data_IF_105360813789
#
_entry.id   IF_105360813789
#
_cell.length_a   1.000
_cell.length_b   1.000
_cell.length_c   1.000
_cell.angle_alpha   90.00
_cell.angle_beta   90.00
_cell.angle_gamma   90.00
#
_symmetry.space_group_name_H-M   'P 1'
#
loop_
_entity.id
_entity.type
_entity.pdbx_description
1 polymer ?
#
# COMPACT_ATOMS: atom_id res chain seq x y z
N UNK A 1 4.39 -14.26 20.87
CA UNK A 1 3.91 -13.13 20.72
C UNK A 1 2.99 -13.08 19.65
N UNK A 2 1.46 -13.36 19.89
CA UNK A 2 0.67 -14.10 18.88
C UNK A 2 0.72 -12.69 17.59
N UNK A 3 1.01 -12.83 17.05
CA UNK A 3 0.96 -11.53 15.62
C UNK A 3 -0.74 -11.51 15.22
N UNK A 4 -0.90 -10.36 15.85
CA UNK A 4 -2.81 -9.77 16.07
C UNK A 4 -2.39 -8.74 15.02
N UNK A 5 -1.91 -9.15 13.90
CA UNK A 5 -2.18 -8.20 12.91
C UNK A 5 -1.84 -8.71 11.61
N UNK A 6 -3.09 -8.52 10.28
CA UNK A 6 -3.57 -9.19 9.27
C UNK A 6 -2.54 -8.59 8.44
N UNK A 7 -1.27 -8.55 8.36
CA UNK A 7 -0.04 -8.07 7.44
C UNK A 7 -0.20 -8.96 6.09
N UNK A 8 0.06 -8.19 5.05
CA UNK A 8 0.19 -8.80 3.34
C UNK A 8 1.30 -9.58 3.67
N UNK A 9 0.90 -10.62 3.17
CA UNK A 9 2.01 -11.70 2.97
C UNK A 9 3.08 -11.13 1.60
N UNK A 10 4.40 -11.86 1.25
CA UNK A 10 5.26 -11.50 0.57
C UNK A 10 4.83 -11.62 -0.76
N UNK A 11 4.16 -12.23 -1.09
CA UNK A 11 3.34 -12.42 -2.64
C UNK A 11 2.39 -11.12 -2.71
N UNK A 12 1.65 -10.92 -1.71
CA UNK A 12 0.29 -9.40 -1.91
C UNK A 12 1.32 -8.23 -1.69
N UNK A 13 2.32 -7.76 -1.16
CA UNK A 13 3.36 -7.00 -1.27
C UNK A 13 3.90 -6.91 -2.97
N UNK A 14 4.90 -7.67 -2.88
CA UNK A 14 5.02 -7.67 -4.64
C UNK A 14 4.19 -7.61 -5.52
N UNK A 15 2.90 -8.20 -5.49
CA UNK A 15 1.82 -7.48 -6.64
C UNK A 15 1.36 -6.72 -6.43
N UNK A 16 1.24 -5.45 -5.52
CA UNK A 16 0.65 -4.32 -5.39
C UNK A 16 2.21 -3.44 -5.83
N UNK A 17 3.44 -4.21 -5.42
CA UNK A 17 4.41 -2.51 -6.23
C UNK A 17 4.14 -3.02 -7.52
N UNK A 18 4.08 -3.98 -8.22
CA UNK A 18 4.26 -4.71 -10.04
C UNK A 18 2.99 -3.41 -10.29
N UNK A 19 1.80 -3.89 -10.22
CA UNK A 19 0.73 -3.26 -10.62
C UNK A 19 0.40 -1.51 -10.16
N UNK A 20 1.45 -1.18 -9.33
CA UNK A 20 2.04 0.17 -9.01
C UNK A 20 2.92 0.58 -10.03
N UNK A 21 3.56 -0.32 -10.75
CA UNK A 21 4.67 -0.23 -11.28
C UNK A 21 6.33 0.43 -10.72
N UNK A 22 6.44 0.06 -9.73
CA UNK A 22 6.63 0.36 -8.39
C UNK A 22 6.81 2.37 -8.02
N UNK A 23 5.48 2.78 -8.53
CA UNK A 23 5.40 4.47 -8.64
C UNK A 23 4.26 4.02 -7.34
N UNK A 24 4.73 5.70 -6.49
CA UNK A 24 3.97 5.69 -5.21
C UNK A 24 2.34 6.12 -6.49
N UNK A 25 1.58 5.51 -5.87
CA UNK A 25 -0.20 5.75 -6.04
C UNK A 25 -0.25 7.07 -6.00
N UNK A 26 -0.04 7.94 -4.73
CA UNK A 26 -0.47 9.22 -4.74
C UNK A 26 0.60 10.30 -5.52
N UNK A 27 1.53 10.41 -5.39
CA UNK A 27 2.48 11.33 -5.68
C UNK A 27 3.65 11.02 -7.10
N UNK A 28 2.90 9.39 -7.78
CA UNK A 28 4.13 9.11 -8.74
C UNK A 28 5.42 9.04 -8.43
N UNK A 29 5.92 9.40 -7.64
CA UNK A 29 7.44 9.13 -7.30
C UNK A 29 7.73 8.13 -7.54
N UNK A 30 9.24 7.61 -7.93
CA UNK A 30 9.32 6.11 -7.71
C UNK A 30 9.47 5.53 -6.53
N UNK A 31 9.56 4.12 -6.35
CA UNK A 31 9.79 3.85 -4.86
C UNK A 31 11.08 2.44 -5.31
N UNK A 32 11.65 2.80 -6.46
CA UNK A 32 12.80 1.18 -6.37
C UNK A 32 13.53 2.45 -7.08
N UNK A 33 15.31 1.56 -7.15
CA UNK A 33 16.60 2.35 -7.85
C UNK A 33 17.16 1.26 -7.33
N UNK A 34 18.28 1.59 -8.14
CA UNK A 34 19.97 0.72 -7.52
C UNK A 34 20.13 1.07 -6.36
N UNK A 35 20.78 1.10 -5.75
CA UNK A 35 21.52 0.77 -4.59
C UNK A 35 23.23 1.13 -4.41
N UNK A 36 24.02 1.62 -3.98
CA UNK A 36 25.46 2.17 -3.99
C UNK A 36 25.94 0.55 -2.74
N UNK A 37 25.38 -0.58 -2.13
CA UNK A 37 25.59 -1.52 -2.09
C UNK A 37 26.14 -2.48 -2.70
N UNK A 38 26.03 -2.80 -3.70
CA UNK A 38 26.43 -3.51 -5.07
C UNK A 38 25.94 -3.45 -6.17
N UNK A 39 26.59 -4.15 -7.25
CA UNK A 39 26.31 -3.50 -8.59
C UNK A 39 24.77 -4.05 -8.93
N UNK A 40 24.16 -5.27 -8.21
CA UNK A 40 23.07 -5.92 -8.59
C UNK A 40 22.01 -5.44 -7.55
N UNK A 41 22.69 -4.80 -6.38
CA UNK A 41 21.98 -4.29 -5.10
C UNK A 41 21.03 -3.05 -5.62
N UNK A 42 19.46 -3.28 -5.31
CA UNK A 42 18.55 -2.38 -5.14
C UNK A 42 17.71 -1.72 -3.98
N UNK A 43 17.22 -0.82 -3.88
CA UNK A 43 16.51 -0.41 -2.42
C UNK A 43 15.28 -0.23 -2.80
N UNK A 44 14.26 -0.34 -2.04
CA UNK A 44 12.53 -0.36 -2.34
C UNK A 44 12.71 0.59 -0.79
N UNK A 45 11.85 2.09 -1.61
CA UNK A 45 11.48 3.01 -0.42
C UNK A 45 9.76 2.82 -0.67
N UNK A 46 9.01 1.87 -0.94
CA UNK A 46 7.91 1.92 -1.26
C UNK A 46 7.24 0.93 -0.28
N UNK A 47 5.88 1.07 -0.12
CA UNK A 47 5.34 0.26 1.53
C UNK A 47 4.01 0.07 0.84
N UNK A 48 3.30 -1.39 1.07
CA UNK A 48 2.50 -1.83 0.87
C UNK A 48 1.57 -1.51 2.57
N UNK A 49 0.81 -0.07 1.87
CA UNK A 49 -0.11 0.04 2.78
C UNK A 49 -1.61 -0.31 3.30
N UNK A 50 -2.13 -0.43 4.01
CA UNK A 50 -3.60 -0.88 4.12
C UNK A 50 -4.54 0.30 4.08
N UNK A 51 -5.57 0.07 3.49
CA UNK A 51 -6.40 0.73 2.97
C UNK A 51 -7.33 0.84 4.52
N UNK A 52 -7.96 -0.21 4.79
CA UNK A 52 -8.48 -0.53 6.16
C UNK A 52 -7.44 -1.14 7.00
N UNK A 53 -7.51 -0.69 8.20
CA UNK A 53 -6.41 -1.49 9.19
C UNK A 53 -6.38 -2.69 9.30
N UNK A 54 -5.27 -3.33 9.39
CA UNK A 54 -4.95 -5.02 9.50
C UNK A 54 -5.66 -5.62 10.78
N UNK A 55 -5.61 -4.34 12.15
CA UNK A 55 -5.93 -4.75 12.77
C UNK A 55 -7.23 -3.80 13.45
N UNK A 56 -7.82 -4.07 14.65
CA UNK A 56 -8.34 -2.98 15.61
C UNK A 56 -6.96 -2.33 17.22
N UNK A 57 -7.54 -1.44 17.49
CA UNK A 57 -6.31 -0.52 18.57
C UNK A 57 -6.40 1.14 18.34
N UNK A 58 -5.47 1.17 19.44
CA UNK A 58 -5.12 2.86 19.28
C UNK A 58 -4.28 2.71 17.82
N UNK A 59 -4.61 3.79 17.49
CA UNK A 59 -4.10 4.30 15.93
C UNK A 59 -4.03 3.20 14.74
N UNK A 60 -5.41 2.60 14.71
CA UNK A 60 -6.00 1.55 13.56
C UNK A 60 -6.76 2.56 12.82
N UNK A 61 -6.21 2.91 11.40
CA UNK A 61 -6.96 3.98 10.38
C UNK A 61 -7.89 3.30 9.85
N UNK A 62 -8.99 3.67 9.81
CA UNK A 62 -10.29 2.96 8.87
C UNK A 62 -10.60 1.65 9.02
N UNK A 63 -10.44 1.28 10.42
CA UNK A 63 -10.41 -0.11 10.68
C UNK A 63 -12.01 -0.58 10.56
N UNK A 64 -12.25 -1.88 9.84
CA UNK A 64 -13.80 -2.47 9.83
C UNK A 64 -13.68 -3.21 9.92
N UNK A 65 -14.60 -3.49 11.41
CA UNK A 65 -15.03 -4.68 12.17
C UNK A 65 -15.44 -5.97 11.49
N UNK A 66 -16.43 -5.58 10.38
CA UNK A 66 -17.09 -6.37 9.40
C UNK A 66 -15.59 -7.09 8.56
N UNK A 67 -14.71 -6.77 8.17
CA UNK A 67 -13.59 -7.58 6.99
C UNK A 67 -13.17 -8.80 7.84
N UNK A 68 -12.88 -9.47 7.63
CA UNK A 68 -12.66 -11.18 7.57
C UNK A 68 -10.83 -10.50 7.64
N UNK A 69 -10.04 -11.62 8.47
CA UNK A 69 -8.79 -11.40 7.80
C UNK A 69 -7.99 -11.59 6.92
N UNK A 70 -8.94 -12.25 5.63
CA UNK A 70 -8.54 -12.83 4.71
C UNK A 70 -9.02 -11.48 3.89
N UNK A 71 -10.04 -10.74 3.95
CA UNK A 71 -10.16 -9.51 3.69
C UNK A 71 -9.22 -8.35 3.69
N UNK A 72 -8.66 -8.38 5.11
CA UNK A 72 -7.25 -7.59 5.73
C UNK A 72 -6.46 -7.57 5.25
N UNK A 73 -5.59 -8.61 4.77
CA UNK A 73 -4.83 -8.93 4.48
C UNK A 73 -4.63 -9.13 2.65
N UNK A 74 -6.08 -8.92 2.35
CA UNK A 74 -6.43 -8.94 0.59
C UNK A 74 -5.59 -8.13 -0.49
N UNK A 75 -5.26 -8.20 -1.25
CA UNK A 75 -4.80 -7.15 -2.48
C UNK A 75 -5.56 -6.12 -2.26
N UNK A 76 -7.16 -6.16 -2.25
CA UNK A 76 -7.90 -4.69 -2.56
C UNK A 76 -7.76 -4.22 -1.41
N UNK A 77 -7.73 -4.36 -0.50
CA UNK A 77 -7.28 -3.76 1.10
C UNK A 77 -6.11 -3.10 1.07
N UNK A 78 -5.41 -3.27 -0.05
CA UNK A 78 -3.91 -2.79 0.18
C UNK A 78 -3.51 -1.60 -1.44
N UNK A 79 -2.70 -0.59 -0.56
CA UNK A 79 -2.91 0.52 -1.96
C UNK A 79 -1.03 0.92 -1.92
N UNK A 80 -0.08 0.86 -3.08
CA UNK A 80 1.74 1.13 -2.67
C UNK A 80 1.60 2.81 -2.49
N UNK A 81 2.31 2.92 -1.52
CA UNK A 81 2.64 4.42 -1.87
C UNK A 81 4.42 4.45 -1.41
N UNK A 82 5.01 5.29 -1.48
CA UNK A 82 6.34 5.72 -0.73
C UNK A 82 5.73 5.92 0.81
N UNK A 83 7.30 5.78 1.46
CA UNK A 83 6.87 6.02 2.65
C UNK A 83 6.74 7.31 3.47
N UNK A 84 6.78 8.05 2.81
CA UNK A 84 6.27 9.60 3.10
C UNK A 84 4.54 9.83 3.20
N UNK A 85 4.30 9.26 1.62
CA UNK A 85 2.69 9.52 1.45
C UNK A 85 1.75 7.93 2.33
N UNK A 86 2.26 6.94 2.62
CA UNK A 86 2.13 5.84 3.91
C UNK A 86 1.88 6.43 5.04
N UNK A 87 2.36 7.61 5.35
CA UNK A 87 2.68 8.54 6.83
C UNK A 87 1.57 9.31 6.19
N UNK A 88 1.55 9.70 5.32
CA UNK A 88 0.44 11.15 5.17
C UNK A 88 -1.15 10.53 4.99
N UNK A 89 -1.60 10.00 4.67
CA UNK A 89 -2.69 9.20 4.30
C UNK A 89 -3.29 8.63 5.88
N UNK A 90 -2.31 8.01 6.20
CA UNK A 90 -2.05 7.53 7.96
C UNK A 90 -2.40 9.28 8.91
N UNK A 91 -1.91 10.00 8.82
CA UNK A 91 -2.23 11.41 9.78
C UNK A 91 -3.60 12.43 9.24
N UNK A 92 -3.97 11.82 8.22
CA UNK A 92 -4.87 12.70 7.72
C UNK A 92 -6.00 11.95 7.02
N UNK A 93 -6.60 11.33 8.17
CA UNK A 93 -7.30 9.95 7.94
C UNK A 93 -9.50 10.53 7.21
N UNK A 94 -9.37 11.66 7.66
CA UNK A 94 -10.61 12.46 7.26
C UNK A 94 -10.06 12.83 5.61
N UNK A 95 -9.28 13.72 5.11
CA UNK A 95 -9.09 13.77 3.66
C UNK A 95 -8.63 12.44 2.81
N UNK A 96 -7.96 11.19 3.67
CA UNK A 96 -7.80 9.83 3.13
C UNK A 96 -8.90 9.19 3.51
N UNK A 97 -10.09 8.87 3.12
CA UNK A 97 -11.26 8.22 3.24
C UNK A 97 -10.83 6.53 2.31
N UNK A 98 -11.94 5.66 3.07
CA UNK A 98 -11.26 4.63 2.60
C UNK A 98 -11.57 4.58 0.83
N UNK A 99 -12.35 5.28 0.52
CA UNK A 99 -13.33 5.44 -0.90
C UNK A 99 -12.26 6.25 -1.71
N UNK A 100 -11.69 7.19 -0.94
CA UNK A 100 -10.57 8.11 -1.59
C UNK A 100 -9.56 7.31 -2.10
N UNK A 101 -8.90 6.30 -0.84
CA UNK A 101 -7.86 5.25 -1.56
C UNK A 101 -8.27 4.42 -2.35
N UNK A 102 -9.76 3.44 -2.18
CA UNK A 102 -10.00 3.19 -3.58
C UNK A 102 -9.82 3.77 -5.04
N UNK A 103 -10.26 4.48 -5.02
CA UNK A 103 -10.12 5.68 -6.23
C UNK A 103 -8.85 6.08 -6.53
N UNK A 104 -7.86 6.30 -5.44
CA UNK A 104 -6.61 7.00 -5.93
C UNK A 104 -6.03 5.27 -6.63
N UNK A 105 -6.12 4.28 -5.70
CA UNK A 105 -5.63 2.93 -6.26
C UNK A 105 -5.88 2.95 -7.81
N UNK A 106 -7.38 2.26 -8.02
CA UNK A 106 -7.95 2.48 -9.62
C UNK A 106 -7.46 3.50 -10.40
N UNK A 107 -7.14 4.63 -9.92
CA UNK A 107 -6.88 5.63 -11.07
C UNK A 107 -5.65 5.19 -11.52
N UNK A 108 -4.84 4.85 -10.43
CA UNK A 108 -3.51 4.80 -10.16
C UNK A 108 -3.22 3.46 -11.54
N UNK A 109 -3.95 2.39 -10.89
CA UNK A 109 -3.31 1.50 -11.61
C UNK A 109 -3.94 1.33 -12.74
N UNK A 110 -5.30 2.00 -13.51
CA UNK A 110 -5.47 2.25 -14.85
C UNK A 110 -4.45 3.24 -15.21
N UNK A 111 -4.03 4.17 -15.20
CA UNK A 111 -3.11 4.92 -15.71
C UNK A 111 -1.87 4.55 -15.95
N UNK A 112 -1.70 3.03 -15.45
CA UNK A 112 -0.46 2.16 -15.90
C UNK A 112 -0.57 0.80 -16.53
N UNK A 113 -2.03 0.75 -17.27
CA UNK A 113 -2.35 -0.70 -18.18
C UNK A 113 -1.89 0.03 -19.62
N UNK A 114 -1.58 -0.91 -20.15
CA UNK A 114 -0.52 -1.48 -21.14
C UNK A 114 -1.76 -1.49 -22.33
N UNK A 115 -2.26 -0.43 -22.93
CA UNK A 115 -2.49 -0.14 -24.21
C UNK A 115 -1.63 0.47 -25.37
N UNK A 116 -1.83 -0.80 -26.14
CA UNK A 116 -0.53 -0.47 -27.66
C UNK A 116 -1.84 -1.35 -28.92
#
# INVERSE_FOLDING_TARGET
MTRNRDDFNKRTKNDLALRASYLCSLCKCSTVGPSDEGKNSVTITGVAAHICAAAPGAGARRYDPNMSPEERSHIENGIWLCASCSILIDRDEHRFTVEKLHQIKYQHESSRRLVF
#
